data_IF_124720939722
#
_entry.id   IF_124720939722
#
_cell.length_a   1.000
_cell.length_b   1.000
_cell.length_c   1.000
_cell.angle_alpha   90.00
_cell.angle_beta   90.00
_cell.angle_gamma   90.00
#
_symmetry.space_group_name_H-M   'P 1'
#
loop_
_entity.id
_entity.type
_entity.pdbx_description
1 polymer ?
#
# COMPACT_ATOMS: atom_id res chain seq x y z
N UNK A 1 -9.86 18.31 44.92
CA UNK A 1 -10.51 17.55 43.85
C UNK A 1 -10.40 18.18 42.38
N UNK A 2 -8.99 17.50 41.41
CA UNK A 2 -9.02 18.69 40.75
C UNK A 2 -9.59 17.72 39.19
N UNK A 3 -10.79 18.52 38.77
CA UNK A 3 -11.55 17.77 37.56
C UNK A 3 -10.64 18.76 36.38
N UNK A 4 -9.95 17.39 35.90
CA UNK A 4 -9.15 17.88 34.90
C UNK A 4 -10.23 17.92 34.01
N UNK A 5 -10.68 18.95 33.05
CA UNK A 5 -11.68 19.23 31.92
C UNK A 5 -10.92 18.54 31.02
N UNK A 6 -11.52 17.41 30.38
CA UNK A 6 -10.72 17.03 29.11
C UNK A 6 -11.68 17.81 28.02
N UNK A 7 -11.17 18.51 27.03
CA UNK A 7 -11.41 18.70 26.34
C UNK A 7 -11.40 17.77 24.99
N UNK A 8 -12.90 17.71 24.59
CA UNK A 8 -12.35 16.46 23.24
C UNK A 8 -11.40 17.33 22.34
N UNK A 9 -10.32 16.42 22.16
CA UNK A 9 -9.10 17.45 20.87
C UNK A 9 -9.40 17.37 19.46
N UNK A 10 -9.83 17.76 18.56
CA UNK A 10 -10.65 17.76 17.32
C UNK A 10 -9.75 16.83 16.54
N UNK A 11 -8.96 16.49 16.95
CA UNK A 11 -7.72 14.92 16.39
C UNK A 11 -8.68 13.74 16.52
N UNK A 12 -10.05 13.47 17.05
CA UNK A 12 -11.11 12.50 17.05
C UNK A 12 -11.90 12.10 16.01
N UNK A 13 -11.96 13.53 14.25
CA UNK A 13 -11.92 13.01 13.18
C UNK A 13 -11.11 13.14 12.58
N UNK A 14 -9.90 11.93 12.89
CA UNK A 14 -8.72 11.47 11.70
C UNK A 14 -10.09 10.40 11.14
N UNK A 15 -10.67 11.02 9.52
CA UNK A 15 -10.50 10.78 8.78
C UNK A 15 -8.88 9.56 8.42
N UNK A 16 -9.72 8.00 9.05
CA UNK A 16 -8.27 7.22 8.71
C UNK A 16 -7.87 6.97 7.17
N UNK A 17 -6.68 8.13 7.37
CA UNK A 17 -5.90 8.51 6.07
C UNK A 17 -5.50 6.60 5.49
N UNK A 18 -5.88 6.47 4.47
CA UNK A 18 -5.63 4.72 4.56
C UNK A 18 -3.87 4.63 4.04
N UNK A 19 -3.31 4.03 4.78
CA UNK A 19 -1.90 3.78 4.69
C UNK A 19 -1.65 2.82 3.22
N UNK A 20 -2.02 3.18 2.04
CA UNK A 20 -1.17 2.49 0.66
C UNK A 20 -0.17 1.33 1.06
N UNK A 21 0.10 1.13 1.95
CA UNK A 21 1.29 0.09 2.30
C UNK A 21 0.37 -1.15 2.99
N UNK A 22 -0.52 -0.81 3.92
CA UNK A 22 -1.22 -1.03 4.86
C UNK A 22 -2.53 -2.01 3.99
N UNK A 23 -3.04 -1.23 2.83
CA UNK A 23 -4.06 -1.97 2.06
C UNK A 23 -3.08 -2.53 0.74
N UNK A 24 -2.18 -2.84 0.59
CA UNK A 24 -1.09 -3.33 -0.45
C UNK A 24 -1.08 -4.79 0.66
N UNK A 25 -0.77 -5.00 1.97
CA UNK A 25 -0.16 -5.96 2.52
C UNK A 25 -0.62 -7.02 2.18
N UNK A 26 -2.31 -7.32 2.25
CA UNK A 26 -3.20 -8.26 1.96
C UNK A 26 -3.23 -9.18 0.90
N UNK A 27 -2.89 -8.27 -0.57
CA UNK A 27 -2.91 -8.27 -1.30
C UNK A 27 -1.08 -8.79 -2.00
N UNK A 28 -0.57 -8.29 -1.44
CA UNK A 28 1.23 -9.21 -1.43
C UNK A 28 1.11 -11.12 -2.33
N UNK A 29 0.35 -11.62 -2.03
CA UNK A 29 0.05 -12.94 -2.77
C UNK A 29 -0.33 -12.54 -3.80
N UNK A 30 -0.64 -11.62 -4.79
CA UNK A 30 -1.77 -11.41 -6.27
C UNK A 30 -0.37 -10.62 -6.47
N UNK A 31 -0.24 -9.48 -5.72
CA UNK A 31 0.87 -8.51 -6.52
C UNK A 31 2.28 -9.08 -6.82
N UNK A 32 2.87 -9.68 -6.08
CA UNK A 32 4.09 -10.33 -6.44
C UNK A 32 3.71 -11.47 -7.66
N UNK A 33 3.10 -12.17 -7.78
CA UNK A 33 2.90 -13.10 -9.14
C UNK A 33 2.94 -11.90 -10.11
N UNK A 34 1.88 -11.48 -10.11
CA UNK A 34 1.55 -10.52 -11.81
C UNK A 34 2.62 -9.26 -11.84
N UNK A 35 3.83 -8.46 -11.08
CA UNK A 35 4.30 -7.89 -10.99
C UNK A 35 5.62 -8.77 -11.72
N UNK A 36 5.93 -9.65 -11.17
CA UNK A 36 6.89 -10.29 -11.27
C UNK A 36 6.81 -11.28 -12.47
N UNK A 37 5.42 -11.80 -12.87
CA UNK A 37 5.07 -12.13 -14.37
C UNK A 37 5.41 -10.95 -15.64
N UNK A 38 4.70 -9.73 -15.22
CA UNK A 38 5.23 -8.28 -16.48
C UNK A 38 6.27 -8.49 -16.39
N UNK A 39 7.23 -8.41 -15.26
CA UNK A 39 8.49 -8.18 -15.47
C UNK A 39 9.42 -9.19 -16.19
N UNK A 40 9.10 -10.75 -16.15
CA UNK A 40 9.35 -11.52 -17.01
C UNK A 40 9.19 -11.52 -18.67
N UNK A 41 7.78 -11.16 -19.03
CA UNK A 41 7.42 -10.79 -20.31
C UNK A 41 7.75 -9.81 -21.03
N UNK A 42 8.17 -8.70 -19.86
CA UNK A 42 9.32 -7.53 -20.47
C UNK A 42 10.78 -8.09 -20.84
N UNK A 43 10.96 -8.80 -20.13
CA UNK A 43 12.35 -9.22 -20.02
C UNK A 43 12.66 -9.90 -21.27
N UNK A 44 11.91 -11.34 -21.77
CA UNK A 44 11.67 -12.02 -22.88
C UNK A 44 11.70 -11.55 -24.16
N UNK A 45 10.60 -10.54 -23.92
CA UNK A 45 9.70 -9.41 -24.98
C UNK A 45 11.40 -8.39 -25.34
N UNK A 46 12.03 -7.85 -24.81
CA UNK A 46 13.41 -7.12 -24.94
C UNK A 46 13.98 -8.13 -25.56
N UNK A 47 14.41 -9.05 -24.85
CA UNK A 47 15.11 -10.40 -25.38
C UNK A 47 14.95 -11.10 -26.90
N UNK A 48 13.99 -11.15 -27.40
CA UNK A 48 13.66 -11.33 -28.60
C UNK A 48 13.69 -10.71 -29.62
N UNK A 49 13.44 -9.37 -29.21
CA UNK A 49 13.52 -8.04 -29.59
C UNK A 49 15.19 -7.02 -30.54
N UNK A 50 16.24 -8.12 -30.03
CA UNK A 50 17.70 -7.32 -29.72
C UNK A 50 17.90 -8.75 -30.57
N UNK A 51 17.18 -9.31 -30.99
CA UNK A 51 17.86 -10.81 -32.07
C UNK A 51 17.55 -10.25 -33.62
#
# INVERSE_FOLDING_TARGET
>A
MSDSHASPNPHEVAAHEVDPVEAVVPMIPIVLPIVGGVMMFLLAFIAVSMA
#
